data_IF_212777080541
#
_entry.id   IF_212777080541
#
_cell.length_a   1.000
_cell.length_b   1.000
_cell.length_c   1.000
_cell.angle_alpha   90.00
_cell.angle_beta   90.00
_cell.angle_gamma   90.00
#
_symmetry.space_group_name_H-M   'P 1'
#
loop_
_entity.id
_entity.type
_entity.pdbx_description
1 polymer ?
#
# COMPACT_ATOMS: atom_id res chain seq x y z
N UNK A 1 15.69 12.34 11.84
CA UNK A 1 15.15 11.52 10.41
C UNK A 1 15.29 10.05 10.42
N UNK A 2 14.50 9.39 9.91
CA UNK A 2 14.51 8.05 10.91
C UNK A 2 14.83 7.04 9.60
N UNK A 3 15.75 7.34 8.96
CA UNK A 3 16.31 6.65 8.23
C UNK A 3 15.56 6.51 6.86
N UNK A 4 14.86 6.63 6.82
CA UNK A 4 14.21 7.14 4.94
C UNK A 4 14.32 8.36 4.44
N UNK A 5 14.17 8.36 2.97
CA UNK A 5 14.06 9.65 2.17
C UNK A 5 13.49 10.81 3.10
N UNK A 6 13.89 11.95 2.61
CA UNK A 6 13.07 13.15 2.97
C UNK A 6 11.65 13.81 2.69
N UNK A 7 11.44 12.93 1.29
CA UNK A 7 10.02 13.20 0.84
C UNK A 7 9.06 12.81 1.82
N UNK A 8 7.92 13.84 1.90
CA UNK A 8 6.67 14.08 2.28
C UNK A 8 5.93 12.52 2.53
N UNK A 9 5.61 11.98 3.35
CA UNK A 9 4.69 10.66 3.32
C UNK A 9 3.89 10.51 1.71
N UNK A 10 2.62 11.60 2.24
CA UNK A 10 1.96 11.93 1.44
C UNK A 10 2.19 11.99 -0.01
N UNK A 11 3.31 12.53 -0.58
CA UNK A 11 4.38 13.07 -1.59
C UNK A 11 4.71 11.71 -2.59
N UNK A 12 5.31 10.69 -1.44
CA UNK A 12 5.90 9.48 -1.81
C UNK A 12 4.59 8.67 -2.07
N UNK A 13 3.39 8.61 -1.47
CA UNK A 13 2.53 7.72 -1.58
C UNK A 13 1.22 8.13 -2.69
N UNK A 14 1.35 9.15 -3.54
CA UNK A 14 1.15 9.75 -4.64
C UNK A 14 -0.36 10.23 -3.55
N UNK A 15 -0.41 10.97 -2.58
CA UNK A 15 -1.91 11.31 -1.66
C UNK A 15 -2.30 12.51 -2.66
N UNK A 16 -3.92 12.91 -2.82
CA UNK A 16 -3.53 13.94 -3.33
C UNK A 16 -5.20 14.13 -2.61
N UNK A 17 -5.21 16.31 -2.41
CA UNK A 17 -6.94 16.10 -2.22
C UNK A 17 -7.75 15.81 -3.04
N UNK A 18 -9.11 15.43 -2.18
CA UNK A 18 -10.22 14.94 -2.70
C UNK A 18 -9.97 12.97 -2.98
N UNK A 19 -9.36 12.40 -2.88
CA UNK A 19 -8.78 11.12 -3.27
C UNK A 19 -9.79 10.62 -1.72
N UNK A 20 -10.17 9.36 -2.09
CA UNK A 20 -10.70 8.36 -1.00
C UNK A 20 -9.25 7.51 -0.70
N UNK A 21 -9.12 7.20 0.54
CA UNK A 21 -7.98 6.86 0.89
C UNK A 21 -8.70 5.40 2.01
N UNK A 22 -8.16 4.33 2.11
CA UNK A 22 -8.42 3.46 2.91
C UNK A 22 -7.49 2.74 3.76
N UNK A 23 -6.93 2.62 4.38
CA UNK A 23 -6.64 1.72 5.55
C UNK A 23 -6.44 -0.04 5.95
N UNK A 24 -5.92 -1.26 4.79
CA UNK A 24 -6.29 -2.28 5.77
C UNK A 24 -5.36 -2.90 6.81
N UNK A 25 -6.04 -3.27 7.74
CA UNK A 25 -5.31 -3.69 8.77
C UNK A 25 -4.17 -2.95 9.37
N UNK A 26 -3.95 -1.62 9.22
CA UNK A 26 -2.86 -1.18 10.15
C UNK A 26 -2.14 -1.32 11.04
N UNK A 27 -1.23 -1.37 11.30
CA UNK A 27 -0.88 -1.16 13.32
C UNK A 27 -1.72 -0.25 13.61
N UNK A 28 -2.12 -1.35 15.03
CA UNK A 28 -2.70 0.14 16.38
C UNK A 28 -1.70 1.21 16.28
N UNK A 29 -2.88 2.18 16.47
CA UNK A 29 -2.23 3.66 16.30
C UNK A 29 -1.63 4.52 15.35
N UNK A 30 -1.68 3.30 13.94
CA UNK A 30 -0.79 4.07 12.79
C UNK A 30 -2.07 5.03 12.42
N UNK A 31 -1.08 5.93 11.69
CA UNK A 31 -2.10 7.24 10.94
C UNK A 31 -0.82 7.85 9.83
N UNK A 32 -1.62 8.87 8.92
CA UNK A 32 -1.11 8.95 7.50
C UNK A 32 -0.25 10.19 8.50
N UNK A 33 1.06 10.81 7.79
CA UNK A 33 1.89 12.00 8.47
C UNK A 33 1.56 13.23 7.48
N UNK A 34 1.21 14.13 8.19
CA UNK A 34 0.48 15.17 7.15
C UNK A 34 -0.58 15.22 5.72
N UNK A 35 -1.43 14.42 6.01
CA UNK A 35 -1.96 14.41 4.93
C UNK A 35 -2.78 15.05 4.02
N UNK A 36 -2.90 15.32 2.85
CA UNK A 36 -3.22 16.65 2.22
C UNK A 36 -4.82 16.97 2.35
N UNK A 37 -4.91 18.55 2.43
CA UNK A 37 -6.31 18.81 2.83
C UNK A 37 -7.21 18.08 1.54
N UNK A 38 -8.34 17.76 2.85
CA UNK A 38 -9.25 17.22 1.68
C UNK A 38 -9.27 15.78 1.10
N UNK A 39 -8.09 15.17 1.76
CA UNK A 39 -8.65 13.34 1.39
C UNK A 39 -9.53 12.89 2.45
N UNK A 40 -10.10 11.99 1.61
CA UNK A 40 -11.52 11.54 2.07
C UNK A 40 -10.84 10.50 2.42
N UNK A 41 -11.90 9.88 3.87
CA UNK A 41 -11.34 8.30 4.67
C UNK A 41 -12.45 7.64 3.68
N UNK A 42 -12.05 6.21 3.40
CA UNK A 42 -13.31 5.44 2.87
C UNK A 42 -13.69 4.48 4.18
N UNK A 43 -14.46 4.25 4.00
CA UNK A 43 -14.92 3.34 5.10
C UNK A 43 -14.49 1.87 5.07
N UNK A 44 -14.75 0.82 6.19
CA UNK A 44 -13.97 -0.60 5.31
C UNK A 44 -14.98 -1.32 4.31
N UNK A 45 -13.99 -1.97 3.40
CA UNK A 45 -14.94 -2.70 2.27
C UNK A 45 -15.51 -1.51 1.43
N UNK A 46 -15.51 -0.21 0.80
CA UNK A 46 -16.15 0.52 0.03
C UNK A 46 -14.55 0.20 -0.89
N UNK A 47 -14.98 1.01 -2.19
CA UNK A 47 -14.14 1.37 -3.00
C UNK A 47 -13.66 2.53 -2.91
N UNK A 48 -12.17 2.97 -3.03
CA UNK A 48 -11.01 3.57 -2.73
C UNK A 48 -10.34 4.33 -3.60
N UNK A 49 -9.52 5.08 -3.94
CA UNK A 49 -9.02 5.39 -4.86
C UNK A 49 -7.62 5.19 -4.82
N UNK A 50 -6.87 5.05 -3.06
CA UNK A 50 -5.80 4.56 -2.43
C UNK A 50 -6.21 3.20 -1.55
N UNK A 51 -5.41 2.34 -1.59
CA UNK A 51 -5.86 1.47 -0.42
C UNK A 51 -4.20 1.47 -0.13
N UNK A 52 -3.62 1.78 1.36
CA UNK A 52 -2.59 0.75 2.27
C UNK A 52 -2.99 -0.07 2.78
N UNK A 53 -2.85 -1.34 2.43
CA UNK A 53 -2.86 -2.34 3.17
C UNK A 53 -1.04 -3.39 3.57
N UNK A 54 -1.58 -3.33 4.93
CA UNK A 54 -0.38 -3.84 5.69
C UNK A 54 -0.78 -5.62 6.05
N UNK A 55 0.58 -5.68 5.58
CA UNK A 55 0.88 -7.37 5.72
C UNK A 55 2.02 -7.71 6.13
N UNK A 56 2.28 -8.89 7.19
CA UNK A 56 2.83 -9.40 8.13
C UNK A 56 3.13 -10.99 7.59
N UNK A 57 2.73 -11.25 6.59
CA UNK A 57 3.21 -12.45 6.61
C UNK A 57 2.66 -13.13 4.66
N UNK A 58 3.25 -13.91 4.02
CA UNK A 58 3.22 -14.14 2.63
C UNK A 58 1.55 -14.65 2.83
N UNK A 59 1.19 -15.24 3.78
CA UNK A 59 -0.01 -16.23 3.83
C UNK A 59 -1.29 -14.67 3.66
N UNK A 60 -0.91 -13.37 4.45
CA UNK A 60 -1.61 -12.52 4.73
C UNK A 60 -1.95 -12.02 3.16
N UNK A 61 -1.01 -11.51 2.44
CA UNK A 61 -0.80 -11.19 0.64
C UNK A 61 -1.59 -12.32 -0.28
N UNK A 62 -1.73 -13.53 0.14
CA UNK A 62 -2.78 -14.22 -0.30
C UNK A 62 -4.37 -14.29 -0.08
N UNK A 63 -4.54 -14.17 1.16
CA UNK A 63 -5.69 -14.45 1.01
C UNK A 63 -6.17 -12.85 1.19
N UNK A 64 -5.90 -11.72 1.44
CA UNK A 64 -6.39 -10.36 1.10
C UNK A 64 -6.11 -9.53 0.04
N UNK A 65 -4.83 -9.54 -0.58
CA UNK A 65 -4.65 -8.74 -1.75
C UNK A 65 -5.80 -8.63 -2.77
N UNK A 66 -6.10 -9.73 -3.29
CA UNK A 66 -7.27 -10.22 -4.43
C UNK A 66 -8.65 -9.52 -3.37
N UNK A 67 -8.87 -9.13 -2.62
CA UNK A 67 -9.97 -8.34 -2.01
C UNK A 67 -9.69 -6.60 -2.22
N UNK A 68 -8.64 -6.45 -1.45
CA UNK A 68 -8.23 -5.39 -1.68
C UNK A 68 -7.98 -4.73 -2.63
N UNK A 69 -7.32 -5.36 -3.94
CA UNK A 69 -7.41 -5.18 -4.94
C UNK A 69 -8.82 -4.18 -6.10
N UNK A 70 -9.42 -5.10 -6.06
CA UNK A 70 -10.60 -4.82 -6.45
C UNK A 70 -11.45 -3.69 -5.71
N UNK A 71 -10.99 -3.43 -4.66
CA UNK A 71 -11.55 -1.59 -4.18
C UNK A 71 -10.84 -0.97 -4.80
N UNK A 72 -9.75 -0.99 -5.70
CA UNK A 72 -9.27 0.03 -6.47
C UNK A 72 -9.39 0.20 -7.65
N UNK A 73 -10.19 -0.99 -8.30
CA UNK A 73 -10.35 -1.25 -9.57
C UNK A 73 -11.31 0.07 -10.06
N UNK A 74 -11.00 0.34 -11.92
CA UNK A 74 -10.33 0.32 -12.46
C UNK A 74 -8.80 0.99 -12.14
N UNK A 75 -8.75 2.40 -11.97
CA UNK A 75 -7.75 3.07 -11.84
C UNK A 75 -6.96 3.65 -10.53
N UNK A 76 -7.46 2.99 -9.42
CA UNK A 76 -6.72 3.18 -8.12
C UNK A 76 -5.49 2.36 -8.24
N UNK A 77 -4.84 2.77 -6.71
CA UNK A 77 -3.70 2.04 -6.39
C UNK A 77 -3.72 1.40 -5.18
N UNK A 78 -2.71 0.17 -4.64
CA UNK A 78 -2.31 -0.64 -3.76
C UNK A 78 -1.27 -0.45 -3.19
N UNK A 79 -1.24 0.48 -1.94
CA UNK A 79 0.25 0.56 -1.43
C UNK A 79 0.54 -1.00 -0.61
N UNK A 80 0.84 -1.82 -0.87
CA UNK A 80 1.19 -3.31 -0.23
C UNK A 80 2.29 -2.66 0.39
N UNK A 81 2.07 -3.00 1.69
CA UNK A 81 3.18 -2.34 2.84
C UNK A 81 3.73 -3.88 3.84
N UNK A 82 4.72 -4.38 3.96
CA UNK A 82 5.33 -5.19 5.05
C UNK A 82 6.89 -4.34 5.97
N UNK A 83 6.98 -5.18 6.64
CA UNK A 83 7.77 -5.14 7.50
C UNK A 83 8.73 -4.86 7.31
N UNK A 84 9.66 -3.76 7.42
CA UNK A 84 11.02 -3.12 7.07
C UNK A 84 12.35 -3.74 7.46
N UNK A 85 12.74 -4.71 6.99
CA UNK A 85 14.45 -5.33 6.86
C UNK A 85 15.47 -4.62 7.84
N UNK A 86 15.24 -3.61 6.92
CA UNK A 86 16.09 -2.26 7.74
C UNK A 86 15.81 -2.00 8.58
N UNK A 87 14.70 -2.21 9.43
CA UNK A 87 14.36 -1.26 10.58
C UNK A 87 14.48 -2.97 11.54
N UNK A 88 15.31 -3.74 11.53
CA UNK A 88 15.21 -5.45 11.96
C UNK A 88 14.26 -6.01 12.25
N UNK A 89 13.30 -5.35 11.49
CA UNK A 89 11.79 -6.36 11.50
C UNK A 89 12.62 -7.75 10.77
N UNK A 90 11.74 -8.74 11.30
CA UNK A 90 11.67 -10.43 10.51
C UNK A 90 10.39 -10.71 9.77
N UNK A 91 10.60 -10.77 8.99
CA UNK A 91 9.06 -11.26 8.03
C UNK A 91 9.50 -12.00 6.68
N UNK A 92 8.35 -12.92 6.81
CA UNK A 92 8.93 -13.74 5.05
C UNK A 92 8.74 -13.29 3.59
N UNK A 93 7.80 -11.67 4.04
CA UNK A 93 7.55 -11.25 3.04
C UNK A 93 8.76 -9.98 1.85
N UNK A 94 8.99 -9.79 1.08
CA UNK A 94 9.87 -9.16 0.28
C UNK A 94 9.09 -8.84 -0.89
N UNK A 95 9.96 -7.71 -1.96
CA UNK A 95 9.47 -7.26 -2.78
C UNK A 95 8.90 -8.30 -3.81
N UNK A 96 9.86 -9.12 -4.13
CA UNK A 96 9.61 -10.46 -5.17
C UNK A 96 8.64 -11.38 -5.26
N UNK A 97 8.11 -11.43 -3.30
CA UNK A 97 7.19 -11.90 -3.33
C UNK A 97 5.41 -11.19 -3.23
N UNK A 98 5.74 -9.98 -3.17
CA UNK A 98 4.18 -9.63 -3.43
C UNK A 98 4.46 -9.33 -5.11
N UNK A 99 5.17 -8.92 -5.55
CA UNK A 99 5.37 -8.62 -7.48
C UNK A 99 4.67 -9.88 -7.67
N UNK A 100 4.96 -11.25 -7.05
CA UNK A 100 4.64 -12.43 -7.91
C UNK A 100 3.00 -12.43 -7.62
N UNK A 101 2.42 -11.91 -6.14
CA UNK A 101 1.34 -12.20 -5.76
C UNK A 101 0.27 -11.42 -6.68
N UNK A 102 0.97 -9.62 -7.04
CA UNK A 102 0.57 -9.06 -7.50
C UNK A 102 0.02 -9.18 -8.83
N UNK A 103 1.22 -9.58 -9.74
CA UNK A 103 0.85 -10.00 -11.05
C UNK A 103 0.28 -11.44 -11.38
N UNK A 104 0.07 -12.55 -10.59
CA UNK A 104 -1.05 -13.65 -10.56
C UNK A 104 -2.23 -12.97 -10.66
N UNK A 105 -2.73 -11.94 -10.43
CA UNK A 105 -3.98 -10.75 -9.80
C UNK A 105 -4.45 -10.17 -11.11
N UNK A 106 -3.57 -9.64 -12.19
CA UNK A 106 -3.61 -8.92 -13.29
C UNK A 106 -3.04 -7.46 -12.56
N UNK A 107 -1.98 -7.29 -11.43
CA UNK A 107 -1.79 -5.95 -11.00
C UNK A 107 -0.15 -5.74 -11.64
N UNK A 108 0.42 -4.74 -11.69
CA UNK A 108 1.71 -4.63 -11.84
C UNK A 108 2.43 -3.54 -10.98
N UNK A 109 3.39 -3.59 -10.71
CA UNK A 109 4.11 -2.48 -9.58
C UNK A 109 4.58 -1.08 -10.37
N UNK A 110 4.46 -0.29 -9.88
CA UNK A 110 4.89 0.68 -10.78
C UNK A 110 6.11 1.99 -9.74
N UNK A 111 6.18 1.56 -8.53
CA UNK A 111 7.07 2.40 -7.36
C UNK A 111 7.35 1.49 -6.01
N UNK A 112 8.66 1.92 -5.43
CA UNK A 112 9.18 1.51 -4.46
C UNK A 112 9.22 2.36 -3.46
N UNK A 113 8.69 2.42 -2.29
CA UNK A 113 9.13 3.02 -1.23
C UNK A 113 8.90 2.80 0.11
N UNK A 114 9.53 3.64 1.23
CA UNK A 114 9.52 3.47 2.88
C UNK A 114 8.31 3.64 2.89
N UNK A 115 6.87 3.27 3.50
CA UNK A 115 6.52 4.19 3.65
C UNK A 115 6.65 4.88 5.03
N UNK A 116 7.16 4.33 5.83
CA UNK A 116 7.70 4.80 7.22
C UNK A 116 8.86 4.24 7.80
N UNK A 117 9.67 4.64 8.56
CA UNK A 117 10.49 3.81 8.93
C UNK A 117 10.41 2.12 9.45
N UNK A 118 9.28 1.55 9.71
CA UNK A 118 9.14 0.36 10.06
C UNK A 118 8.38 -0.58 8.71
N UNK A 119 7.86 0.45 7.62
CA UNK A 119 7.46 -0.17 6.88
C UNK A 119 7.57 -0.06 5.14
N UNK A 120 8.30 -1.06 4.66
CA UNK A 120 8.28 -0.84 3.05
C UNK A 120 7.17 -0.84 2.12
N UNK A 121 7.30 -0.38 1.33
CA UNK A 121 5.78 -0.61 0.31
C UNK A 121 6.11 -0.91 -1.33
N UNK A 122 5.24 -1.22 -1.90
CA UNK A 122 5.19 -1.33 -3.61
C UNK A 122 3.65 -1.08 -3.97
N UNK A 123 3.97 0.28 -4.70
CA UNK A 123 2.68 0.28 -5.37
C UNK A 123 2.23 -0.18 -6.68
N UNK A 124 1.09 -0.71 -6.27
CA UNK A 124 0.32 -1.77 -7.78
C UNK A 124 -0.88 -1.13 -8.12
N UNK A 125 -0.78 -1.40 -9.44
CA UNK A 125 -1.65 -0.41 -10.25
C UNK A 125 -2.20 -1.53 -11.35
N UNK A 126 -3.62 -2.10 -11.31
CA UNK A 126 -4.20 -2.68 -12.33
C UNK A 126 -3.26 -2.67 -14.10
N UNK A 127 -3.23 -3.64 -14.53
CA UNK A 127 -2.51 -3.43 -15.87
C UNK A 127 -3.31 -3.06 -16.99
N UNK A 128 -3.40 -2.10 -18.04
CA UNK A 128 -3.93 -1.31 -18.91
C UNK A 128 -4.71 -2.65 -19.21
N UNK A 129 -4.29 -4.00 -19.42
CA UNK A 129 -5.25 -4.76 -20.52
C UNK A 129 -6.59 -5.14 -19.54
N UNK A 130 -6.25 -4.95 -18.19
CA UNK A 130 -7.03 -5.32 -17.31
C UNK A 130 -8.11 -4.24 -17.00
N UNK A 131 -8.08 -3.02 -16.93
CA UNK A 131 -8.84 -1.88 -16.44
C UNK A 131 -10.28 -2.26 -17.67
#
# INVERSE_FOLDING_TARGET
MAGYSGTPQARKLGLKPGQRVALDAPPAGWDLVEPPDGLLVADAGDDADVVIAFFRAEADIAARLPVVARRVFPAGAVWAAWPRRAAGHVSDITDNIVRRHALDLGLVDVKVAAIDADWSGLRLVWRAGNR
#
